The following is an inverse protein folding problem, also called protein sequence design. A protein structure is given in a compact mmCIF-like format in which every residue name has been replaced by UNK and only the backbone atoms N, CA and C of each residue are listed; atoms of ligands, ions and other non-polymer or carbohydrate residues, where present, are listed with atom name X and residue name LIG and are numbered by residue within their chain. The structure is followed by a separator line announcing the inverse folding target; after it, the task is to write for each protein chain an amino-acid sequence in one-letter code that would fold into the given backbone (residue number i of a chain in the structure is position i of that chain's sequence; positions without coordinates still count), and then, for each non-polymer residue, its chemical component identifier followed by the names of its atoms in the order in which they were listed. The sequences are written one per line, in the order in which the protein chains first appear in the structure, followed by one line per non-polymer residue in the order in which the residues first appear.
data_IF_374392947486
#
_entry.id   IF_374392947486
#
_cell.length_a   1.000
_cell.length_b   1.000
_cell.length_c   1.000
_cell.angle_alpha   90.00
_cell.angle_beta   90.00
_cell.angle_gamma   90.00
#
_symmetry.space_group_name_H-M   'P 1'
#
loop_
_entity.id
_entity.type
_entity.pdbx_description
1 polymer ?
#
# COMPACT_ATOMS: atom_id res chain seq x y z
N UNK A 1 19.33 -6.93 -21.04
CA UNK A 1 18.64 -8.19 -20.07
C UNK A 1 18.83 -7.81 -18.72
N UNK A 2 17.94 -7.96 -18.41
CA UNK A 2 17.02 -7.82 -17.01
C UNK A 2 18.34 -8.90 -15.70
N UNK A 3 18.20 -9.26 -14.26
CA UNK A 3 18.43 -9.88 -13.94
C UNK A 3 17.78 -10.33 -13.39
N UNK A 4 17.15 -11.88 -13.80
CA UNK A 4 15.90 -12.84 -12.63
C UNK A 4 15.60 -12.61 -11.93
N UNK A 5 16.41 -12.11 -10.90
CA UNK A 5 15.85 -12.23 -9.46
C UNK A 5 15.77 -10.84 -8.66
N UNK A 6 15.64 -9.66 -9.70
CA UNK A 6 15.47 -8.58 -9.49
C UNK A 6 13.88 -8.43 -9.79
N UNK A 7 13.28 -7.75 -8.48
CA UNK A 7 12.06 -7.50 -8.67
C UNK A 7 12.07 -6.01 -8.27
N UNK A 8 12.34 -5.03 -9.28
CA UNK A 8 11.75 -3.90 -8.98
C UNK A 8 10.78 -3.47 -8.73
N UNK A 9 10.67 -2.60 -7.36
CA UNK A 9 9.24 -1.90 -6.76
C UNK A 9 9.25 -0.18 -7.06
N UNK A 10 8.34 0.37 -7.39
CA UNK A 10 8.12 1.56 -6.88
C UNK A 10 8.62 2.44 -5.82
N UNK A 11 9.34 3.55 -5.90
CA UNK A 11 10.16 4.04 -4.89
C UNK A 11 9.21 4.20 -3.89
N UNK A 12 9.47 4.36 -2.49
CA UNK A 12 8.36 4.94 -1.39
C UNK A 12 8.90 6.42 -1.23
N UNK A 13 8.11 7.29 -1.14
CA UNK A 13 8.10 8.47 -1.46
C UNK A 13 8.49 9.16 -0.12
N UNK A 14 7.08 8.21 0.45
CA UNK A 14 6.74 8.87 1.94
C UNK A 14 5.47 7.71 2.43
N UNK A 15 5.26 7.88 3.82
CA UNK A 15 4.19 7.06 4.56
C UNK A 15 2.70 7.49 4.64
N UNK A 16 1.68 6.88 4.62
CA UNK A 16 0.68 7.92 5.15
C UNK A 16 0.03 6.69 6.28
N UNK A 17 0.48 7.64 7.87
CA UNK A 17 0.30 7.14 8.61
C UNK A 17 -1.19 7.63 10.01
N UNK A 18 -1.62 6.26 10.60
CA UNK A 18 -2.68 6.92 11.48
C UNK A 18 -2.41 7.11 13.12
N UNK A 19 -1.27 6.93 13.37
CA UNK A 19 -0.05 6.54 14.28
C UNK A 19 0.99 7.11 14.20
N UNK A 20 1.09 7.31 15.66
CA UNK A 20 3.09 7.49 15.87
C UNK A 20 3.20 6.72 17.07
N UNK A 21 5.18 7.22 17.29
CA UNK A 21 5.21 6.41 18.74
C UNK A 21 5.40 7.33 19.39
N UNK A 22 4.37 7.13 20.97
CA UNK A 22 4.39 8.16 21.89
C UNK A 22 5.68 7.94 22.59
N UNK A 23 5.52 8.91 23.80
CA UNK A 23 7.12 8.94 24.79
C UNK A 23 7.38 8.54 25.13
N UNK A 24 8.86 8.28 25.30
CA UNK A 24 9.71 6.72 26.14
C UNK A 24 9.28 7.14 27.66
N UNK A 25 9.27 5.84 27.85
CA UNK A 25 9.13 5.79 28.84
C UNK A 25 10.20 4.21 29.73
N UNK A 26 10.33 4.10 30.42
CA UNK A 26 11.26 3.25 31.29
C UNK A 26 10.23 1.95 31.68
N UNK A 27 10.93 0.77 31.34
CA UNK A 27 10.15 -0.75 31.80
C UNK A 27 10.40 -0.63 33.15
N UNK A 28 9.92 -1.61 33.87
CA UNK A 28 10.46 -2.14 35.02
C UNK A 28 11.72 -2.63 35.15
N UNK A 29 12.43 -3.23 33.91
CA UNK A 29 13.59 -3.48 33.65
C UNK A 29 14.67 -2.55 33.60
N UNK A 30 14.47 -1.34 33.27
CA UNK A 30 14.94 -0.15 33.25
C UNK A 30 15.08 0.07 31.55
N UNK A 31 15.01 -0.80 30.81
CA UNK A 31 14.85 -1.09 29.40
C UNK A 31 13.96 0.51 29.07
N UNK A 32 14.00 2.03 28.00
CA UNK A 32 13.42 2.73 27.20
C UNK A 32 12.39 1.89 25.68
N UNK A 33 10.82 2.10 26.35
CA UNK A 33 10.23 1.85 25.18
C UNK A 33 8.89 2.99 24.91
N UNK A 34 9.14 2.93 23.94
CA UNK A 34 7.58 3.73 23.31
C UNK A 34 6.45 3.48 22.94
N UNK A 35 5.06 3.70 23.87
CA UNK A 35 3.83 2.98 23.25
C UNK A 35 3.50 4.20 21.70
N UNK A 36 2.65 2.67 21.19
CA UNK A 36 2.01 3.46 19.82
C UNK A 36 0.89 4.07 20.07
N UNK A 37 0.64 5.47 20.10
CA UNK A 37 -0.31 6.42 20.30
C UNK A 37 -1.28 6.35 18.44
N UNK A 38 -2.62 5.93 18.82
CA UNK A 38 -3.10 6.45 18.05
C UNK A 38 -3.90 7.27 17.07
N UNK A 39 -3.81 7.92 16.24
CA UNK A 39 -4.57 9.91 15.68
C UNK A 39 -5.33 8.92 15.15
N UNK A 40 -6.60 10.17 14.80
CA UNK A 40 -8.01 10.65 14.62
C UNK A 40 -7.69 11.26 13.29
N UNK A 41 -6.33 11.72 12.57
CA UNK A 41 -6.25 11.95 11.37
C UNK A 41 -5.03 11.29 10.53
N UNK A 42 -4.79 11.70 9.05
CA UNK A 42 -3.73 11.51 8.95
C UNK A 42 -2.70 12.26 8.98
N UNK A 43 -1.07 11.54 9.46
CA UNK A 43 0.34 12.12 9.73
C UNK A 43 1.18 11.70 8.38
N UNK A 44 1.22 12.28 7.19
CA UNK A 44 1.82 12.23 6.38
C UNK A 44 3.19 12.30 6.06
N UNK A 45 4.30 11.47 6.04
CA UNK A 45 5.64 11.84 6.02
C UNK A 45 6.73 11.30 5.21
N UNK A 46 7.72 11.77 5.28
CA UNK A 46 8.65 11.03 4.42
C UNK A 46 9.61 9.75 5.16
N UNK A 47 10.60 9.62 4.65
CA UNK A 47 10.87 7.95 4.66
C UNK A 47 12.29 8.79 5.97
N UNK A 48 12.50 9.59 6.10
CA UNK A 48 14.03 10.80 7.53
C UNK A 48 13.31 10.17 8.86
N UNK A 49 13.81 9.71 9.72
CA UNK A 49 12.92 9.70 11.02
C UNK A 49 13.95 11.22 12.31
N UNK A 50 12.74 11.27 12.68
CA UNK A 50 13.79 12.93 13.73
C UNK A 50 14.12 12.19 15.06
N UNK A 51 14.34 13.10 15.93
CA UNK A 51 15.13 12.69 16.81
C UNK A 51 14.49 11.60 18.16
N UNK A 52 12.72 11.70 18.19
CA UNK A 52 11.80 11.15 18.45
C UNK A 52 11.59 10.31 18.18
N UNK A 53 12.10 9.58 16.86
CA UNK A 53 12.21 8.10 16.17
C UNK A 53 10.73 8.13 15.49
N UNK A 54 9.95 9.01 14.92
CA UNK A 54 9.06 9.36 14.43
C UNK A 54 9.51 9.95 13.13
N UNK A 55 8.61 9.62 11.80
CA UNK A 55 8.68 10.10 10.64
C UNK A 55 8.86 11.64 10.59
N UNK A 56 9.56 12.44 10.04
CA UNK A 56 9.51 13.58 9.60
C UNK A 56 8.26 13.95 8.84
N UNK A 57 7.38 14.71 9.01
CA UNK A 57 5.89 15.62 8.73
C UNK A 57 6.63 15.44 7.15
N UNK A 58 6.23 15.55 6.43
CA UNK A 58 5.96 15.99 4.82
C UNK A 58 5.35 17.10 4.97
N UNK A 59 6.14 18.71 5.03
CA UNK A 59 5.16 19.70 5.19
C UNK A 59 4.76 19.88 3.56
N UNK A 60 5.14 19.85 2.46
CA UNK A 60 4.40 20.13 1.29
C UNK A 60 2.95 20.05 1.27
N UNK A 61 2.51 18.33 1.54
CA UNK A 61 1.06 17.55 1.90
C UNK A 61 0.45 18.20 2.73
N UNK A 62 1.19 18.68 4.25
CA UNK A 62 0.64 19.58 4.98
C UNK A 62 0.45 20.98 4.89
N UNK A 63 0.74 21.60 3.47
CA UNK A 63 0.41 23.00 3.43
C UNK A 63 -0.72 22.41 2.70
N UNK A 64 -1.09 21.72 1.66
CA UNK A 64 -2.37 21.28 1.16
C UNK A 64 -3.19 20.88 1.92
N UNK A 65 -3.42 20.02 2.96
CA UNK A 65 -4.34 19.05 3.18
C UNK A 65 -4.51 19.76 5.05
N UNK A 66 -3.73 20.52 5.55
CA UNK A 66 -3.61 21.13 6.65
C UNK A 66 -3.17 20.38 7.64
N UNK A 67 -3.10 20.43 9.29
CA UNK A 67 -1.86 20.30 9.78
C UNK A 67 -2.02 18.93 10.37
N UNK A 68 -3.92 18.30 10.62
CA UNK A 68 -4.37 17.53 10.74
C UNK A 68 -5.50 16.73 9.80
N UNK A 69 -5.24 16.49 8.77
CA UNK A 69 -6.25 15.86 7.57
C UNK A 69 -6.45 14.52 8.23
N UNK A 70 -8.34 15.06 8.02
CA UNK A 70 -9.13 13.47 8.43
C UNK A 70 -9.18 12.53 6.48
N UNK A 71 -9.34 13.56 5.76
CA UNK A 71 -9.32 13.23 4.59
C UNK A 71 -8.20 13.65 3.19
N UNK A 72 -7.94 12.85 2.58
CA UNK A 72 -7.27 13.25 1.62
C UNK A 72 -7.28 12.57 -0.04
N UNK A 73 -6.62 13.55 -0.65
CA UNK A 73 -7.20 12.73 -2.33
C UNK A 73 -6.41 12.33 -3.10
N UNK A 74 -6.49 10.85 -3.40
CA UNK A 74 -5.79 9.67 -3.94
C UNK A 74 -5.85 9.29 -5.58
N UNK A 75 -4.83 8.46 -5.85
CA UNK A 75 -5.01 8.07 -6.98
C UNK A 75 -4.33 6.66 -7.13
N UNK A 76 -5.23 5.24 -7.32
CA UNK A 76 -4.56 4.49 -7.71
C UNK A 76 -3.43 4.57 -8.84
N UNK A 77 -2.82 3.25 -9.31
CA UNK A 77 -1.74 3.25 -10.13
C UNK A 77 -2.08 2.30 -10.76
N UNK A 78 -2.75 1.27 -10.58
CA UNK A 78 -3.33 0.04 -11.38
C UNK A 78 -4.94 -0.23 -11.82
N UNK A 79 -5.37 -1.15 -12.41
CA UNK A 79 -6.46 -1.11 -13.12
C UNK A 79 -6.73 -2.43 -12.20
N UNK A 80 -5.76 -3.21 -11.49
CA UNK A 80 -5.86 -4.43 -10.49
C UNK A 80 -5.97 -3.89 -9.43
N UNK A 81 -6.74 -4.41 -8.58
CA UNK A 81 -6.62 -4.22 -6.77
C UNK A 81 -5.33 -4.64 -6.19
N UNK A 82 -5.19 -6.13 -6.35
CA UNK A 82 -3.62 -6.57 -5.47
C UNK A 82 -2.82 -5.59 -6.12
N UNK A 83 -2.79 -5.86 -7.01
CA UNK A 83 -1.41 -4.62 -7.38
C UNK A 83 -1.34 -3.23 -6.65
N UNK A 84 -2.08 -2.75 -6.13
CA UNK A 84 -2.27 -1.31 -5.16
C UNK A 84 -2.33 -1.49 -4.12
N UNK A 85 -2.82 -2.59 -3.31
CA UNK A 85 -3.18 -3.65 -2.07
C UNK A 85 -2.38 -4.92 -1.92
N UNK A 86 -1.18 -4.71 -1.12
CA UNK A 86 -0.69 -6.17 -1.23
C UNK A 86 -1.42 -6.71 0.29
N UNK A 87 -1.54 -7.78 0.15
CA UNK A 87 -2.15 -8.79 1.79
C UNK A 87 -1.59 -9.59 2.09
N UNK A 88 -1.42 -9.72 3.28
CA UNK A 88 -0.34 -11.02 3.76
C UNK A 88 -0.83 -11.02 5.16
N UNK A 89 -0.86 -12.24 5.71
CA UNK A 89 -0.74 -12.79 7.25
C UNK A 89 0.30 -12.68 7.64
N UNK A 90 0.75 -12.17 8.94
CA UNK A 90 2.29 -11.83 8.76
C UNK A 90 2.08 -11.71 10.67
N UNK A 91 3.19 -12.63 11.59
CA UNK A 91 3.02 -12.69 12.70
C UNK A 91 4.65 -12.29 13.00
N UNK A 92 5.08 -11.68 13.75
CA UNK A 92 6.16 -10.59 14.31
C UNK A 92 6.60 -11.72 16.21
N UNK A 93 7.64 -11.80 16.09
CA UNK A 93 8.46 -12.03 17.81
C UNK A 93 9.11 -10.78 17.70
N UNK A 94 8.72 -9.75 18.71
CA UNK A 94 9.65 -8.60 19.30
C UNK A 94 9.15 -7.73 17.78
N UNK A 95 11.04 -7.70 17.11
CA UNK A 95 10.79 -6.67 15.67
C UNK A 95 11.44 -7.36 14.58
N UNK A 96 11.10 -8.68 14.61
CA UNK A 96 11.23 -9.78 14.26
C UNK A 96 10.47 -10.44 12.96
N UNK A 97 9.57 -10.62 11.56
CA UNK A 97 8.63 -10.87 10.66
C UNK A 97 9.15 -12.25 10.94
N UNK A 98 8.46 -13.27 12.36
CA UNK A 98 8.38 -14.06 12.21
C UNK A 98 7.86 -15.47 11.23
N UNK A 99 7.15 -15.04 10.73
CA UNK A 99 5.90 -15.96 9.57
C UNK A 99 5.44 -14.89 8.81
N UNK A 100 5.23 -15.44 7.71
CA UNK A 100 4.11 -14.44 6.49
C UNK A 100 3.72 -15.41 5.80
N UNK A 101 2.48 -15.26 5.28
CA UNK A 101 1.66 -16.01 4.48
C UNK A 101 0.50 -15.68 3.95
N UNK A 102 -0.28 -16.21 2.75
CA UNK A 102 -1.02 -15.45 2.27
C UNK A 102 -2.42 -16.08 2.56
N UNK A 103 -2.27 -17.38 3.39
CA UNK A 103 -3.80 -17.51 3.60
C UNK A 103 -3.80 -19.29 3.47
N UNK A 104 -3.59 -19.43 2.50
CA UNK A 104 -2.92 -21.25 2.13
C UNK A 104 -1.61 -21.44 2.91
N UNK A 105 -0.63 -20.83 2.38
CA UNK A 105 0.63 -21.34 2.68
C UNK A 105 1.52 -19.80 3.54
N UNK A 106 2.63 -20.52 4.23
CA UNK A 106 3.46 -19.39 5.34
C UNK A 106 4.90 -19.63 5.03
N UNK A 107 5.75 -18.50 5.05
CA UNK A 107 7.28 -19.04 5.11
C UNK A 107 7.37 -18.85 6.42
N UNK A 108 7.59 -19.58 7.08
CA UNK A 108 8.49 -19.55 8.78
C UNK A 108 9.55 -19.75 8.63
N UNK A 109 10.77 -18.49 9.85
CA UNK A 109 11.77 -18.36 10.27
C UNK A 109 11.93 -19.96 11.49
N UNK A 110 12.73 -20.99 10.85
CA UNK A 110 12.93 -21.82 12.21
C UNK A 110 13.62 -21.12 13.83
N UNK A 111 13.57 -21.44 15.23
CA UNK A 111 13.42 -21.00 15.85
C UNK A 111 15.17 -20.41 15.99
N UNK A 112 16.07 -21.53 15.37
CA UNK A 112 17.81 -21.45 15.20
C UNK A 112 18.02 -20.37 14.59
N UNK A 113 17.15 -19.40 14.03
CA UNK A 113 17.36 -17.97 13.21
C UNK A 113 17.67 -17.97 11.77
N UNK A 114 18.03 -19.52 11.30
CA UNK A 114 18.24 -19.25 9.90
C UNK A 114 17.63 -19.93 8.75
N UNK A 115 16.69 -21.45 9.27
CA UNK A 115 16.29 -21.62 8.19
C UNK A 115 14.82 -21.21 8.05
N UNK A 116 14.20 -21.04 6.56
CA UNK A 116 13.17 -21.00 6.29
C UNK A 116 12.27 -22.09 5.87
N UNK A 117 11.07 -22.70 6.76
CA UNK A 117 10.49 -23.41 6.55
C UNK A 117 8.87 -23.14 5.84
N UNK A 118 8.02 -23.96 5.52
CA UNK A 118 6.81 -23.79 4.69
C UNK A 118 6.23 -24.29 5.31
N UNK A 119 5.20 -23.88 5.82
CA UNK A 119 3.84 -23.91 6.90
C UNK A 119 2.89 -23.87 6.55
N UNK A 120 1.83 -24.52 6.70
CA UNK A 120 0.34 -23.92 6.85
C UNK A 120 -0.08 -22.96 6.96
N UNK A 121 -0.89 -21.86 6.14
CA UNK A 121 -1.52 -21.01 6.80
C UNK A 121 -3.67 -20.78 6.25
N UNK A 122 -4.37 -20.58 7.06
CA UNK A 122 -3.93 -19.76 8.65
C UNK A 122 -3.56 -20.74 9.60
N UNK A 123 -2.37 -20.09 10.92
CA UNK A 123 -2.19 -21.19 11.88
C UNK A 123 -3.27 -20.40 13.34
N UNK A 124 -3.27 -21.32 14.42
CA UNK A 124 -3.53 -21.39 15.35
C UNK A 124 -3.95 -19.59 16.01
N UNK A 125 -2.25 -18.89 16.01
CA UNK A 125 -2.40 -17.79 16.00
C UNK A 125 -3.32 -16.91 15.68
N UNK A 126 -4.37 -17.14 14.52
CA UNK A 126 -5.38 -16.10 14.11
C UNK A 126 -6.69 -16.10 15.07
N UNK A 127 -7.01 -17.24 16.03
CA UNK A 127 -8.17 -17.12 16.35
C UNK A 127 -8.21 -16.48 17.82
N UNK A 128 -9.76 -16.18 17.58
CA UNK A 128 -9.93 -15.22 18.91
C UNK A 128 -9.30 -15.56 20.38
N UNK A 129 -9.42 -16.96 20.54
CA UNK A 129 -8.58 -17.83 21.63
C UNK A 129 -7.29 -17.42 22.19
N UNK A 130 -6.75 -17.21 20.95
CA UNK A 130 -5.37 -17.18 21.36
C UNK A 130 -4.35 -15.70 22.08
N UNK A 131 -4.01 -16.64 22.96
CA UNK A 131 -3.51 -15.41 24.42
C UNK A 131 -2.57 -15.04 24.14
N UNK A 132 -1.09 -15.63 23.49
CA UNK A 132 -0.05 -15.46 23.26
C UNK A 132 0.16 -13.85 22.52
N UNK A 133 1.46 -12.87 22.86
CA UNK A 133 1.59 -11.89 22.60
C UNK A 133 2.29 -11.61 21.07
N UNK A 134 2.65 -13.07 20.16
CA UNK A 134 3.08 -13.35 18.97
C UNK A 134 1.39 -13.60 18.07
N UNK A 135 0.22 -12.70 18.41
CA UNK A 135 -0.54 -12.93 17.53
C UNK A 135 -0.34 -12.78 15.90
N UNK A 136 -1.02 -13.72 14.63
CA UNK A 136 -0.79 -13.90 13.61
C UNK A 136 -1.57 -12.49 13.04
N UNK A 137 -1.75 -11.29 12.57
CA UNK A 137 -2.16 -9.81 12.40
C UNK A 137 -2.60 -10.23 10.53
N UNK A 138 -3.64 -9.76 9.77
CA UNK A 138 -3.59 -9.41 8.86
C UNK A 138 -3.23 -7.73 8.71
N UNK A 139 -2.02 -8.12 7.25
CA UNK A 139 -1.47 -7.27 7.00
C UNK A 139 -1.81 -6.69 5.59
N UNK A 140 -2.11 -5.49 5.25
CA UNK A 140 -2.57 -4.57 4.33
C UNK A 140 -1.62 -3.43 3.54
N UNK A 141 -1.04 -3.40 2.52
CA UNK A 141 0.07 -2.48 2.25
C UNK A 141 -0.48 -1.64 0.91
N UNK A 142 -1.18 -0.33 0.88
CA UNK A 142 -2.18 0.24 -0.11
C UNK A 142 -0.85 0.98 -0.40
N UNK A 143 -0.57 1.65 -1.87
CA UNK A 143 0.27 2.06 -2.23
C UNK A 143 -0.64 3.42 -3.12
N UNK A 144 -0.70 4.54 -2.97
CA UNK A 144 -1.48 5.76 -3.79
C UNK A 144 -0.56 6.59 -4.31
N UNK A 145 -0.78 7.46 -5.26
CA UNK A 145 -0.12 8.63 -5.74
C UNK A 145 -1.48 9.85 -5.09
N UNK A 146 -0.70 10.99 -3.82
CA UNK A 146 -1.45 11.78 -3.32
C UNK A 146 -1.58 12.87 -4.27
N UNK A 147 -2.51 13.30 -4.53
CA UNK A 147 -3.32 14.20 -5.60
C UNK A 147 -2.69 15.96 -4.92
N UNK A 148 -2.00 16.98 -6.05
CA UNK A 148 -1.98 17.54 -5.47
C UNK A 148 -0.41 17.93 -5.41
N UNK A 149 0.83 16.83 -5.45
CA UNK A 149 1.97 16.87 -5.50
C UNK A 149 2.39 16.49 -6.96
N UNK A 150 2.56 17.23 -7.60
CA UNK A 150 2.66 17.12 -9.04
C UNK A 150 4.46 15.86 -9.33
N UNK A 151 4.82 14.71 -8.90
CA UNK A 151 5.33 13.88 -9.16
C UNK A 151 5.32 12.59 -9.44
N UNK A 152 5.96 11.81 -10.87
CA UNK A 152 5.65 10.36 -11.38
C UNK A 152 6.69 9.73 -11.01
N UNK A 153 6.68 8.53 -10.90
CA UNK A 153 7.71 7.36 -10.37
C UNK A 153 8.02 6.99 -8.65
N UNK A 154 7.01 7.89 -7.52
CA UNK A 154 7.10 7.66 -6.47
C UNK A 154 5.55 7.77 -5.94
N UNK A 155 5.30 6.87 -4.97
CA UNK A 155 4.18 6.71 -3.98
C UNK A 155 4.32 6.50 -2.69
N UNK A 156 3.36 6.83 -2.28
CA UNK A 156 2.92 6.44 -0.99
C UNK A 156 2.29 5.61 0.05
N UNK A 157 2.83 5.36 0.93
CA UNK A 157 2.38 3.55 1.34
C UNK A 157 1.69 3.74 2.46
N UNK A 158 0.11 3.15 2.58
CA UNK A 158 -0.42 3.04 3.75
C UNK A 158 -0.81 2.24 4.41
N UNK A 159 -0.04 1.51 5.36
CA UNK A 159 0.49 0.44 6.02
C UNK A 159 -1.03 -0.10 7.19
N UNK A 160 -1.82 -0.85 7.40
CA UNK A 160 -2.57 -1.45 8.42
C UNK A 160 -2.15 -2.52 8.53
N UNK A 161 -3.09 -2.90 9.61
CA UNK A 161 -3.42 -4.07 10.40
C UNK A 161 -4.72 -4.37 11.01
N UNK A 162 -5.62 -3.18 10.53
CA UNK A 162 -7.11 -3.07 10.71
C UNK A 162 -7.92 -4.15 9.70
N UNK A 163 -8.08 -5.03 10.00
CA UNK A 163 -8.96 -6.29 9.45
C UNK A 163 -10.45 -5.35 8.96
N UNK A 164 -11.48 -4.09 9.31
CA UNK A 164 -12.41 -3.62 9.17
C UNK A 164 -11.56 -2.40 8.08
N UNK A 165 -10.60 -2.03 8.40
CA UNK A 165 -9.82 -0.95 7.12
C UNK A 165 -9.47 -1.94 5.75
N UNK A 166 -8.65 -3.12 5.83
CA UNK A 166 -8.09 -4.11 4.74
C UNK A 166 -9.80 -4.34 4.23
N UNK A 167 -10.53 -5.08 4.74
CA UNK A 167 -11.96 -5.34 4.37
C UNK A 167 -13.13 -4.28 3.70
N UNK A 168 -12.80 -3.01 3.86
CA UNK A 168 -13.52 -2.19 3.67
C UNK A 168 -12.84 -1.10 2.64
N UNK A 169 -11.30 -1.06 2.82
CA UNK A 169 -10.69 -0.35 1.31
C UNK A 169 -10.80 -1.67 -0.20
N UNK A 170 -10.80 -3.01 0.12
CA UNK A 170 -10.73 -3.82 -0.76
C UNK A 170 -12.22 -3.72 -1.37
N UNK A 171 -13.43 -3.71 -0.69
CA UNK A 171 -14.77 -3.61 -0.78
C UNK A 171 -14.98 -2.59 -1.88
N UNK A 172 -14.78 -1.58 -1.40
CA UNK A 172 -15.02 -0.49 -2.01
C UNK A 172 -14.14 -0.41 -3.13
N UNK A 173 -13.38 -0.44 -3.36
CA UNK A 173 -12.53 -0.94 -4.84
C UNK A 173 -13.18 -1.96 -6.01
N UNK A 174 -13.65 -3.18 -5.26
CA UNK A 174 -14.11 -3.86 -6.05
C UNK A 174 -15.73 -3.01 -6.49
N UNK A 175 -16.27 -2.62 -5.36
CA UNK A 175 -17.63 -1.72 -6.31
C UNK A 175 -16.92 -0.67 -7.07
N UNK A 176 -16.13 -0.02 -6.85
CA UNK A 176 -15.55 1.22 -7.74
C UNK A 176 -15.14 0.37 -9.29
N UNK A 177 -14.76 -0.75 -8.86
CA UNK A 177 -14.15 -1.18 -10.45
C UNK A 177 -15.09 -1.84 -11.57
N UNK A 178 -16.08 -2.49 -10.16
CA UNK A 178 -17.44 -2.91 -10.75
C UNK A 178 -18.35 -1.57 -11.83
N UNK A 179 -18.38 -0.58 -11.01
CA UNK A 179 -19.35 1.01 -11.66
C UNK A 179 -18.41 0.89 -12.79
N UNK A 180 -17.68 1.25 -12.78
CA UNK A 180 -16.21 2.13 -13.77
C UNK A 180 -16.46 0.82 -15.30
N UNK A 181 -17.09 -0.16 -14.96
CA UNK A 181 -16.72 -1.48 -15.92
C UNK A 181 -15.44 -1.86 -16.28
N UNK A 182 -14.32 -1.63 -15.54
CA UNK A 182 -13.20 -2.45 -15.32
C UNK A 182 -12.07 -1.13 -14.50
N UNK A 183 -12.16 -0.40 -15.67
CA UNK A 183 -10.85 1.38 -15.14
C UNK A 183 -11.16 1.44 -13.53
N UNK A 184 -9.55 1.89 -13.10
CA UNK A 184 -9.86 2.15 -11.51
C UNK A 184 -8.29 2.79 -11.19
N UNK A 185 -7.63 2.34 -12.11
CA UNK A 185 -6.41 3.58 -12.42
C UNK A 185 -6.50 5.05 -12.73
N UNK A 186 -6.42 5.60 -11.84
CA UNK A 186 -6.35 7.20 -12.08
C UNK A 186 -7.24 7.90 -11.37
N UNK A 187 -8.26 7.35 -10.73
CA UNK A 187 -9.61 7.65 -10.63
C UNK A 187 -9.45 8.66 -8.98
N UNK A 188 -10.00 9.92 -9.33
CA UNK A 188 -9.50 10.53 -7.95
C UNK A 188 -10.71 10.11 -6.85
N UNK A 189 -10.07 9.96 -5.89
CA UNK A 189 -10.41 9.31 -4.70
C UNK A 189 -10.49 10.05 -3.60
N UNK A 190 -11.22 9.73 -2.75
CA UNK A 190 -10.84 10.29 -1.08
C UNK A 190 -10.94 9.16 -0.40
N UNK A 191 -9.27 9.23 0.06
CA UNK A 191 -9.11 8.47 1.58
C UNK A 191 -9.47 8.74 2.78
N UNK A 192 -9.85 8.01 3.84
CA UNK A 192 -11.26 9.21 4.70
C UNK A 192 -10.51 8.21 6.07
N UNK A 193 -10.47 9.31 7.09
CA UNK A 193 -10.30 8.28 8.40
C UNK A 193 -11.84 8.44 8.94
N UNK A 194 -12.47 7.47 9.38
CA UNK A 194 -14.27 7.89 10.55
C UNK A 194 -13.45 6.55 11.66
N UNK A 195 -14.87 7.39 12.57
CA UNK A 195 -14.64 6.40 13.60
C UNK A 195 -15.74 4.91 13.33
N UNK A 196 -15.64 4.10 13.72
CA UNK A 196 -16.17 2.78 13.62
C UNK A 196 -16.16 2.36 15.34
N UNK A 197 -17.61 1.92 15.46
CA UNK A 197 -17.61 1.16 17.21
C UNK A 197 -17.56 -0.52 16.82
N UNK A 198 -17.36 -0.84 17.61
CA UNK A 198 -16.63 -2.25 17.11
C UNK A 198 -17.20 -3.17 19.09
N UNK A 199 -16.96 -4.23 18.56
CA UNK A 199 -17.42 -5.28 19.49
C UNK A 199 -15.88 -5.69 19.69
N UNK A 200 -15.18 -6.00 20.71
CA UNK A 200 -13.53 -7.24 20.54
C UNK A 200 -14.45 -8.33 20.75
N UNK A 201 -13.57 -9.36 19.43
CA UNK A 201 -14.56 -10.88 19.69
C UNK A 201 -13.98 -11.26 21.09
N UNK A 202 -12.42 -10.82 21.85
CA UNK A 202 -11.39 -11.53 22.94
C UNK A 202 -12.63 -11.08 24.14
N UNK A 203 -13.19 -9.81 24.51
CA UNK A 203 -13.42 -9.66 25.86
C UNK A 203 -14.92 -9.10 25.71
N UNK A 204 -15.44 -9.21 24.86
CA UNK A 204 -16.97 -8.37 24.29
C UNK A 204 -17.37 -6.78 24.42
N UNK A 205 -15.54 -6.29 24.92
CA UNK A 205 -16.01 -4.59 25.04
C UNK A 205 -16.21 -4.17 24.04
N UNK A 206 -17.17 -3.22 23.78
CA UNK A 206 -17.51 -1.71 22.96
C UNK A 206 -15.98 -0.69 22.65
N UNK A 207 -15.35 -0.86 21.73
CA UNK A 207 -14.80 0.57 21.45
C UNK A 207 -14.83 0.94 19.99
N UNK A 208 -14.41 2.38 20.29
CA UNK A 208 -14.36 3.06 19.17
C UNK A 208 -12.48 3.11 18.41
N UNK A 209 -13.09 2.59 16.73
CA UNK A 209 -11.52 2.21 16.18
C UNK A 209 -11.56 3.43 14.97
N UNK A 210 -10.34 3.37 14.73
CA UNK A 210 -10.60 4.70 13.45
C UNK A 210 -9.82 3.60 12.29
N UNK A 211 -11.06 3.96 11.41
CA UNK A 211 -11.04 2.90 9.82
C UNK A 211 -10.53 3.74 8.49
N UNK A 212 -10.29 3.49 8.36
CA UNK A 212 -9.58 4.29 6.82
C UNK A 212 -10.94 3.40 5.27
N UNK A 213 -11.29 4.50 4.79
CA UNK A 213 -12.11 3.95 3.56
C UNK A 213 -11.49 4.75 2.30
N UNK A 214 -11.70 4.17 1.24
CA UNK A 214 -11.51 4.46 0.12
C UNK A 214 -13.38 5.46 -1.06
N UNK A 215 -13.46 6.07 -1.07
CA UNK A 215 -14.63 6.57 -2.03
C UNK A 215 -14.30 7.82 -2.55
N UNK A 216 -15.27 7.27 -3.93
CA UNK A 216 -15.66 8.01 -4.97
C UNK A 216 -16.41 9.51 -4.56
N UNK A 217 -16.14 10.34 -4.77
CA UNK A 217 -16.59 11.99 -4.50
C UNK A 217 -17.59 11.89 -5.84
N UNK A 218 -18.58 11.62 -5.93
CA UNK A 218 -19.70 11.97 -6.88
C UNK A 218 -20.91 11.23 -6.86
N UNK A 219 -21.52 10.82 -8.30
CA UNK A 219 -22.87 10.17 -8.30
C UNK A 219 -22.05 9.02 -9.34
N UNK A 220 -23.00 7.60 -8.61
CA UNK A 220 -22.86 6.54 -9.37
C UNK A 220 -22.66 6.64 -10.94
N UNK A 221 -23.47 7.95 -11.43
CA UNK A 221 -23.29 7.81 -13.16
C UNK A 221 -22.46 8.90 -13.57
N UNK A 222 -22.00 9.70 -12.44
CA UNK A 222 -20.17 10.01 -12.92
C UNK A 222 -19.21 8.83 -12.93
N UNK A 223 -19.42 8.56 -11.70
CA UNK A 223 -18.19 7.08 -11.78
C UNK A 223 -18.40 6.51 -13.15
N UNK A 224 -19.99 5.66 -13.52
CA UNK A 224 -19.22 5.00 -14.33
C UNK A 224 -19.34 5.94 -15.65
N UNK A 225 -19.71 7.28 -16.32
CA UNK A 225 -19.18 7.92 -17.29
C UNK A 225 -17.66 8.63 -17.39
N UNK A 226 -16.98 8.36 -16.10
CA UNK A 226 -15.51 8.72 -15.88
C UNK A 226 -14.71 7.31 -16.09
N UNK A 227 -15.28 6.26 -15.86
CA UNK A 227 -15.12 5.01 -16.32
C UNK A 227 -14.80 4.73 -17.86
N UNK A 228 -16.28 5.14 -18.22
CA UNK A 228 -16.06 5.09 -19.85
C UNK A 228 -15.28 6.17 -20.50
N UNK A 229 -15.25 7.18 -19.89
CA UNK A 229 -14.07 7.94 -21.01
C UNK A 229 -12.70 7.41 -20.81
N UNK A 230 -12.18 7.13 -19.41
CA UNK A 230 -10.91 6.10 -19.59
C UNK A 230 -10.79 4.92 -20.15
N UNK A 231 -11.79 3.98 -20.05
CA UNK A 231 -11.51 2.91 -20.78
C UNK A 231 -11.46 3.85 -22.40
N UNK A 232 -12.22 4.54 -23.19
CA UNK A 232 -11.87 5.29 -24.32
C UNK A 232 -10.85 5.94 -24.47
N UNK A 233 -10.25 6.32 -23.69
CA UNK A 233 -8.95 7.19 -23.63
C UNK A 233 -7.53 5.82 -23.83
N UNK A 234 -7.48 4.94 -23.03
CA UNK A 234 -6.92 3.75 -23.05
C UNK A 234 -6.94 2.80 -24.23
N UNK A 235 -8.27 2.42 -25.36
CA UNK A 235 -8.17 1.79 -26.27
C UNK A 235 -7.54 3.24 -27.23
N UNK A 236 -8.09 4.00 -27.16
CA UNK A 236 -7.32 4.97 -28.22
C UNK A 236 -5.79 5.44 -28.29
N UNK A 237 -5.81 5.39 -26.83
CA UNK A 237 -3.55 4.93 -26.96
C UNK A 237 -3.13 3.75 -27.42
N UNK A 238 -3.50 2.95 -26.87
CA UNK A 238 -3.05 1.78 -27.29
C UNK A 238 -3.30 1.46 -28.61
N UNK A 239 -4.18 2.00 -29.54
CA UNK A 239 -4.20 1.61 -30.97
C UNK A 239 -3.32 2.69 -31.39
N UNK A 240 -2.96 3.50 -31.11
CA UNK A 240 -1.88 4.85 -31.21
C UNK A 240 -0.31 3.92 -31.02
N UNK A 241 -0.41 3.63 -29.94
CA UNK A 241 0.68 2.87 -29.48
C UNK A 241 1.33 2.18 -30.61
N UNK A 242 0.16 0.93 -30.84
CA UNK A 242 0.50 -0.22 -31.38
C UNK A 242 0.86 0.32 -32.98
N UNK A 243 0.16 1.07 -33.74
CA UNK A 243 0.83 1.85 -34.83
C UNK A 243 2.14 2.46 -34.45
N UNK A 244 2.40 2.97 -33.27
CA UNK A 244 3.85 3.71 -33.20
C UNK A 244 5.19 2.47 -33.22
N UNK A 245 4.92 1.32 -32.52
CA UNK A 245 5.33 0.29 -32.26
C UNK A 245 5.69 -0.74 -33.84
N UNK A 246 4.87 -0.94 -34.47
CA UNK A 246 4.81 -1.48 -35.82
C UNK A 246 5.61 -0.02 -37.21
N UNK A 247 5.36 0.59 -36.86
CA UNK A 247 6.24 1.74 -37.49
C UNK A 247 7.82 2.05 -36.86
N UNK A 248 7.95 2.06 -35.57
CA UNK A 248 9.78 1.57 -35.07
C UNK A 248 10.04 0.30 -35.45
N UNK A 249 9.02 -0.77 -35.59
CA UNK A 249 9.95 -2.13 -36.12
C UNK A 249 10.15 -1.98 -37.88
N UNK A 250 9.01 -1.34 -38.11
CA UNK A 250 9.86 -1.53 -39.99
C UNK A 250 11.02 -0.39 -40.11
N UNK A 251 11.06 0.72 -39.07
CA UNK A 251 12.33 1.29 -39.06
C UNK A 251 13.43 0.23 -38.78
N UNK A 252 13.16 0.12 -37.85
CA UNK A 252 14.40 -0.88 -37.04
C UNK A 252 14.96 -2.25 -38.43
N UNK A 253 14.08 -2.86 -38.34
CA UNK A 253 14.07 -3.58 -39.68
C UNK A 253 14.69 -3.50 -40.93
N UNK A 254 15.00 -1.97 -40.99
CA UNK A 254 15.46 -1.28 -42.28
C UNK A 254 17.22 -0.84 -41.76
N UNK A 255 17.01 -0.35 -40.46
CA UNK A 255 18.47 0.27 -40.25
C UNK A 255 19.00 -0.77 -39.59
N UNK A 256 18.62 -2.53 -38.91
CA UNK A 256 19.85 -3.29 -39.28
C UNK A 256 20.92 -3.71 -40.28
N UNK A 257 20.45 -3.44 -40.95
CA UNK A 257 22.05 -3.52 -42.28
C UNK A 257 23.08 -2.42 -42.23
N UNK A 258 22.98 -1.45 -40.94
CA UNK A 258 24.07 -0.94 -40.64
C UNK A 258 24.92 -1.85 -39.72
N UNK A 259 26.10 -1.89 -39.72
CA UNK A 259 26.83 -2.27 -38.53
C UNK A 259 27.94 -1.13 -37.88
N UNK A 260 27.36 -1.78 -36.42
CA UNK A 260 27.89 -0.11 -35.30
C UNK A 260 29.42 -1.16 -35.34
N UNK A 261 30.46 -0.91 -35.83
CA UNK A 261 31.95 -1.15 -35.61
C UNK A 261 33.11 -1.13 -34.12
N UNK A 262 31.84 0.05 -33.28
CA UNK A 262 32.49 -0.07 -31.92
C UNK A 262 32.00 0.20 -30.92
N UNK A 263 32.64 -0.71 -29.57
CA UNK A 263 31.80 -1.09 -28.89
C UNK A 263 33.56 -0.77 -28.12
N UNK A 264 33.64 0.01 -27.00
CA UNK A 264 34.94 0.03 -26.04
C UNK A 264 34.09 0.06 -24.68
N UNK A 265 34.36 -1.14 -24.68
CA UNK A 265 34.51 -1.58 -23.02
C UNK A 265 34.77 -0.17 -21.98
N UNK A 266 34.34 0.14 -21.22
CA UNK A 266 34.41 1.18 -19.92
C UNK A 266 34.50 0.29 -18.74
N UNK A 267 35.58 0.28 -17.82
CA UNK A 267 35.80 -0.35 -16.96
C UNK A 267 35.54 0.19 -15.13
#
# INVERSE_FOLDING_TARGET
MMIKNLNPTLAERGKIKIGIKGESAKSARGNDYQLPKKLDHFRIVGMEKGADNNFIVDREIHKLYGPTPKEIAVRLLYDDIESNIATRYACYKGRQQWCTGDGERAVRIHPDGGLKEETKCPCERQTPDYKGKDKCKMNGALSVIIDGVEVVGGVWKFRTTSYNTIMGVLGSLALIKKVTGGPLAGIPLRMKISPKTVVSPADNKVQTVQVVSLEYKGSSESLQELGYQKALQQEKHNQRMGNIEQEVKRITATATDIVDEDVVDEF
#
